data_IF_241275176260
#
_entry.id   IF_241275176260
#
_cell.length_a   1.000
_cell.length_b   1.000
_cell.length_c   1.000
_cell.angle_alpha   90.00
_cell.angle_beta   90.00
_cell.angle_gamma   90.00
#
_symmetry.space_group_name_H-M   'P 1'
#
loop_
_entity.id
_entity.type
_entity.pdbx_description
1 polymer ?
#
# COMPACT_ATOMS: atom_id res chain seq x y z
N UNK A 1 -14.75 -16.12 -18.99
CA UNK A 1 -14.61 -14.67 -18.00
C UNK A 1 -13.74 -15.39 -16.73
N UNK A 2 -13.04 -15.53 -16.73
CA UNK A 2 -11.70 -16.44 -15.40
C UNK A 2 -11.56 -15.47 -14.41
N UNK A 3 -12.93 -15.21 -13.57
CA UNK A 3 -12.44 -14.19 -12.18
C UNK A 3 -11.36 -15.31 -10.67
N UNK A 4 -10.42 -15.17 -11.00
CA UNK A 4 -9.30 -15.70 -10.55
C UNK A 4 -8.82 -14.97 -9.55
N UNK A 5 -9.83 -14.56 -8.30
CA UNK A 5 -10.13 -13.75 -7.34
C UNK A 5 -8.88 -14.75 -6.23
N UNK A 6 -7.63 -15.24 -6.36
CA UNK A 6 -7.05 -16.32 -5.51
C UNK A 6 -6.10 -14.81 -4.68
N UNK A 7 -6.63 -14.74 -3.63
CA UNK A 7 -5.62 -13.92 -2.43
C UNK A 7 -4.59 -14.24 -2.60
N UNK A 8 -3.26 -13.31 -3.00
CA UNK A 8 -2.33 -13.41 -2.66
C UNK A 8 -1.81 -13.14 -1.46
N UNK A 9 -0.87 -14.44 -0.69
CA UNK A 9 -0.40 -14.05 0.38
C UNK A 9 0.37 -12.29 0.56
N UNK A 10 0.34 -12.06 1.24
CA UNK A 10 0.90 -10.61 1.75
C UNK A 10 2.30 -10.51 1.86
N UNK A 11 3.17 -9.78 1.06
CA UNK A 11 4.97 -10.32 1.13
C UNK A 11 4.92 -10.04 3.13
N UNK A 12 6.16 -10.99 3.24
CA UNK A 12 6.40 -10.65 4.68
C UNK A 12 6.92 -8.85 5.01
N UNK A 13 7.00 -8.45 5.96
CA UNK A 13 7.84 -7.76 6.10
C UNK A 13 9.06 -7.55 7.07
N UNK A 14 10.27 -7.76 6.05
CA UNK A 14 11.83 -7.71 6.81
C UNK A 14 12.51 -7.30 5.70
N UNK A 15 13.73 -8.67 5.41
CA UNK A 15 14.78 -8.59 4.44
C UNK A 15 15.04 -9.82 4.33
N UNK A 16 14.47 -10.74 4.90
CA UNK A 16 15.12 -12.06 4.43
C UNK A 16 14.22 -12.08 2.52
N UNK A 17 14.61 -13.59 2.56
CA UNK A 17 14.81 -13.65 1.29
C UNK A 17 13.14 -13.68 0.62
N UNK A 18 12.94 -13.47 -0.25
CA UNK A 18 11.26 -12.55 -0.64
C UNK A 18 10.72 -12.08 -0.07
N UNK A 19 11.27 -10.99 1.01
CA UNK A 19 10.23 -10.21 1.98
C UNK A 19 11.07 -8.63 1.50
N UNK A 20 9.79 -7.30 1.88
CA UNK A 20 10.37 -6.07 1.95
C UNK A 20 9.85 -5.70 2.86
N UNK A 21 11.24 -5.05 2.86
CA UNK A 21 11.10 -3.74 4.30
C UNK A 21 10.17 -2.77 4.01
N UNK A 22 9.09 -2.71 4.86
CA UNK A 22 8.32 -1.42 4.80
C UNK A 22 8.13 0.09 5.14
N UNK A 23 8.98 0.71 4.34
CA UNK A 23 9.46 2.26 5.31
C UNK A 23 7.87 2.80 5.99
N UNK A 24 7.98 3.42 6.62
CA UNK A 24 7.44 4.44 7.08
C UNK A 24 6.71 5.82 6.19
N UNK A 25 5.42 5.64 6.19
CA UNK A 25 4.23 6.25 5.25
C UNK A 25 5.16 7.29 5.25
N UNK A 26 5.00 8.56 4.14
CA UNK A 26 5.27 10.23 4.31
C UNK A 26 4.14 10.48 4.64
N UNK A 27 4.40 11.64 5.29
CA UNK A 27 2.98 13.01 5.67
C UNK A 27 1.74 12.71 4.67
N UNK A 28 0.66 12.27 5.14
CA UNK A 28 -0.47 12.60 3.78
C UNK A 28 -0.59 14.36 3.33
N UNK A 29 -0.09 14.36 2.01
CA UNK A 29 -0.48 15.40 1.48
C UNK A 29 -2.11 15.82 1.27
N UNK A 30 -2.50 16.69 0.92
CA UNK A 30 -3.99 17.18 1.45
C UNK A 30 -4.14 18.33 0.58
N UNK A 31 -5.01 18.41 0.09
CA UNK A 31 -5.41 19.55 -1.00
C UNK A 31 -6.85 19.93 -1.54
N UNK A 32 -7.24 20.80 -1.00
CA UNK A 32 -8.89 21.16 -1.64
C UNK A 32 -8.75 22.30 -2.55
N UNK A 33 -9.58 21.96 -3.89
CA UNK A 33 -9.87 22.80 -5.36
C UNK A 33 -11.22 22.46 -5.41
N UNK A 34 -11.94 23.72 -5.72
CA UNK A 34 -13.22 23.80 -6.11
C UNK A 34 -14.24 22.87 -4.68
N UNK A 35 -14.53 21.87 -5.29
CA UNK A 35 -15.59 21.10 -4.16
C UNK A 35 -14.83 19.78 -4.11
N UNK A 36 -13.86 19.22 -4.08
CA UNK A 36 -12.66 18.11 -4.06
C UNK A 36 -11.70 18.40 -3.03
N UNK A 37 -12.26 17.08 -2.12
CA UNK A 37 -10.86 16.89 -1.38
C UNK A 37 -10.00 15.73 -1.64
N UNK A 38 -8.83 16.21 -2.13
CA UNK A 38 -7.41 14.87 -2.46
C UNK A 38 -7.03 14.74 -1.35
N UNK A 39 -6.83 13.82 -0.74
CA UNK A 39 -5.35 13.01 -0.13
C UNK A 39 -4.30 12.34 -1.14
N UNK A 40 -3.57 12.24 -0.96
CA UNK A 40 -2.09 11.56 -1.79
C UNK A 40 -1.03 10.92 -0.57
N UNK A 41 -1.39 9.77 -0.69
CA UNK A 41 -0.40 8.63 0.42
C UNK A 41 0.71 8.01 -0.51
N UNK A 42 1.78 8.20 0.14
CA UNK A 42 2.86 8.10 -0.31
C UNK A 42 3.00 6.75 0.77
N UNK A 43 3.98 5.32 0.05
CA UNK A 43 4.71 4.82 0.76
C UNK A 43 5.50 4.09 -0.28
N UNK A 44 7.36 3.91 0.83
CA UNK A 44 8.32 3.28 -0.05
C UNK A 44 8.15 1.54 0.49
N UNK A 45 8.65 0.39 -0.62
CA UNK A 45 8.74 -1.34 0.35
C UNK A 45 10.28 -1.07 -0.39
N UNK A 46 11.35 -1.24 0.54
CA UNK A 46 13.06 -1.64 -0.07
C UNK A 46 12.91 -3.04 -0.44
N UNK A 47 13.68 -3.22 -1.48
CA UNK A 47 14.10 -4.39 -1.66
C UNK A 47 15.49 -4.87 -1.19
N UNK A 48 15.68 -5.97 0.03
CA UNK A 48 16.85 -5.96 -0.24
C UNK A 48 17.11 -7.30 0.52
N UNK A 49 16.66 -8.80 -0.17
CA UNK A 49 16.07 -9.57 0.34
C UNK A 49 16.98 -10.84 -0.25
N UNK A 50 18.18 -9.97 -1.28
CA UNK A 50 19.34 -10.80 -1.74
C UNK A 50 18.72 -11.29 -3.28
N UNK A 51 17.92 -11.03 -3.59
CA UNK A 51 16.90 -11.39 -5.05
C UNK A 51 16.08 -10.35 -5.42
N UNK A 52 15.09 -10.73 -6.30
CA UNK A 52 14.01 -9.85 -7.05
C UNK A 52 12.52 -10.37 -6.47
N UNK A 53 12.00 -9.13 -5.90
CA UNK A 53 10.69 -10.09 -5.62
C UNK A 53 9.83 -9.28 -6.34
N UNK A 54 8.72 -10.08 -6.42
CA UNK A 54 7.50 -9.46 -7.55
C UNK A 54 6.18 -9.36 -7.03
N UNK A 55 5.55 -8.30 -7.34
CA UNK A 55 4.54 -7.83 -6.52
C UNK A 55 3.54 -7.62 -7.69
N UNK A 56 2.26 -8.45 -7.50
CA UNK A 56 1.00 -8.55 -8.42
C UNK A 56 -0.18 -7.47 -8.01
N UNK A 57 0.10 -6.84 -6.60
CA UNK A 57 -0.97 -6.56 -5.79
C UNK A 57 -0.33 -5.77 -4.89
N UNK A 58 -1.04 -4.45 -4.78
CA UNK A 58 -0.92 -3.79 -3.24
C UNK A 58 -2.55 -3.28 -3.02
N UNK A 59 -2.20 -2.78 -1.26
CA UNK A 59 -3.37 -2.84 -0.67
C UNK A 59 -3.56 -1.63 0.63
N UNK A 60 -4.41 -0.80 0.43
CA UNK A 60 -4.53 0.52 1.28
C UNK A 60 -4.88 -0.19 2.96
N UNK A 61 -3.99 -0.46 3.65
CA UNK A 61 -4.48 -0.54 5.28
C UNK A 61 -4.02 0.70 6.18
N UNK A 62 -5.10 1.11 6.88
CA UNK A 62 -5.30 1.73 8.06
C UNK A 62 -5.13 1.49 9.30
N UNK A 63 -4.01 1.38 9.89
CA UNK A 63 -3.74 1.16 11.73
C UNK A 63 -4.50 2.01 12.00
N UNK A 64 -5.59 1.37 12.97
CA UNK A 64 -6.45 2.54 14.05
C UNK A 64 -6.64 1.90 15.72
N UNK A 65 -6.54 2.56 16.76
CA UNK A 65 -6.52 2.40 17.84
C UNK A 65 -7.71 2.43 18.28
N UNK A 66 -8.65 1.43 18.84
CA UNK A 66 -10.12 1.52 19.93
C UNK A 66 -10.03 2.06 21.09
N UNK A 67 -10.63 3.37 21.06
CA UNK A 67 -11.01 4.62 22.13
C UNK A 67 -11.00 3.53 23.31
N UNK A 68 -9.92 3.29 24.21
CA UNK A 68 -10.00 2.98 25.71
C UNK A 68 -9.27 1.14 25.53
N UNK A 69 -8.88 0.75 24.49
CA UNK A 69 -7.89 -0.41 24.31
C UNK A 69 -6.37 0.27 23.78
N UNK A 70 -5.87 -1.09 24.09
CA UNK A 70 -4.43 -0.66 23.78
C UNK A 70 -4.10 -1.64 22.45
N UNK A 71 -4.89 -2.44 21.64
CA UNK A 71 -5.05 -3.11 20.70
C UNK A 71 -5.54 -1.94 19.66
N UNK A 72 -3.56 -2.68 18.68
CA UNK A 72 -3.84 -2.16 17.63
C UNK A 72 -4.85 -2.77 16.55
N UNK A 73 -5.96 -2.57 15.84
CA UNK A 73 -6.84 -2.82 14.43
C UNK A 73 -6.16 -2.69 13.34
N UNK A 74 -6.69 -3.06 12.25
CA UNK A 74 -6.34 -2.71 11.08
C UNK A 74 -7.50 -2.79 10.00
N UNK A 75 -7.54 -2.31 9.01
CA UNK A 75 -8.99 -2.18 7.95
C UNK A 75 -8.13 -1.92 6.88
N UNK A 76 -8.74 -3.12 5.96
CA UNK A 76 -8.52 -2.97 4.59
C UNK A 76 -9.26 -1.50 4.06
N UNK A 77 -8.84 -0.84 3.30
CA UNK A 77 -9.36 0.48 2.72
C UNK A 77 -9.62 0.39 1.20
N UNK A 78 -8.36 -0.08 0.53
CA UNK A 78 -8.32 -0.78 -0.88
C UNK A 78 -7.62 -1.64 -1.36
N UNK A 79 -7.70 -2.46 -2.37
CA UNK A 79 -6.91 -3.47 -2.54
C UNK A 79 -6.60 -3.77 -4.04
N UNK A 80 -6.10 -3.78 -5.12
CA UNK A 80 -5.81 -3.36 -5.85
C UNK A 80 -4.50 -4.60 -6.44
N UNK A 81 -5.33 -5.21 -8.10
CA UNK A 81 -4.36 -6.36 -8.39
C UNK A 81 -4.17 -5.79 -9.87
N UNK A 82 -2.64 -5.57 -9.70
CA UNK A 82 -1.77 -5.34 -10.76
C UNK A 82 -1.75 -5.65 -12.25
N UNK A 83 -1.88 -5.08 -13.55
CA UNK A 83 -2.76 -5.22 -14.51
C UNK A 83 -1.60 -6.07 -14.95
N UNK A 84 0.13 -6.39 -14.42
CA UNK A 84 1.25 -7.27 -14.58
C UNK A 84 1.48 -6.99 -13.03
N UNK A 85 2.52 -8.07 -13.25
CA UNK A 85 3.73 -8.17 -12.13
C UNK A 85 4.69 -7.25 -12.08
N UNK A 86 4.92 -6.12 -11.41
CA UNK A 86 6.14 -5.78 -10.78
C UNK A 86 7.44 -6.60 -10.06
N UNK A 87 8.29 -6.50 -10.88
CA UNK A 87 9.58 -6.81 -10.63
C UNK A 87 10.20 -5.91 -9.58
N UNK A 88 10.42 -6.14 -8.21
CA UNK A 88 11.46 -5.06 -7.58
C UNK A 88 13.02 -5.56 -7.42
N UNK A 89 13.58 -5.64 -8.16
CA UNK A 89 15.21 -5.93 -7.98
C UNK A 89 15.87 -5.93 -6.92
N UNK A 90 16.39 -6.47 -6.35
CA UNK A 90 17.41 -6.38 -4.99
C UNK A 90 18.34 -5.32 -4.98
N UNK A 91 18.04 -4.47 -4.04
CA UNK A 91 18.80 -3.13 -3.78
C UNK A 91 18.06 -1.74 -4.22
N UNK A 92 16.56 -2.65 -4.98
CA UNK A 92 15.79 -1.15 -5.33
C UNK A 92 14.52 -1.13 -4.64
N UNK A 93 13.74 0.01 -4.52
CA UNK A 93 12.58 -0.08 -4.28
C UNK A 93 11.38 0.26 -4.99
N UNK A 94 10.23 -0.32 -4.41
CA UNK A 94 8.82 -0.03 -4.59
C UNK A 94 8.30 1.67 -4.18
N UNK A 95 7.48 2.64 -4.96
CA UNK A 95 7.07 3.46 -4.61
C UNK A 95 5.96 3.18 -4.77
N UNK A 96 4.59 3.24 -3.63
CA UNK A 96 3.36 2.83 -4.30
C UNK A 96 2.79 4.44 -3.65
N UNK A 97 1.76 5.03 -4.70
CA UNK A 97 1.00 6.53 -4.47
C UNK A 97 -0.14 6.00 -4.55
N UNK A 98 -1.40 6.08 -3.40
CA UNK A 98 -2.24 6.65 -3.33
C UNK A 98 -3.08 7.67 -3.45
N UNK A 99 -3.96 7.80 -4.92
CA UNK A 99 -4.44 9.29 -4.24
C UNK A 99 -5.76 8.93 -4.00
N UNK A 100 -6.73 9.79 -3.35
CA UNK A 100 -8.08 9.30 -2.93
C UNK A 100 -8.89 10.74 -2.79
N UNK A 101 -9.96 10.85 -3.50
CA UNK A 101 -10.62 12.29 -4.05
C UNK A 101 -11.82 12.04 -3.09
N UNK A 102 -12.53 12.98 -2.61
CA UNK A 102 -14.15 12.92 -2.34
C UNK A 102 -14.26 14.39 -2.81
N UNK A 103 -15.53 13.94 -3.93
CA UNK A 103 -16.22 15.23 -4.42
C UNK A 103 -17.31 15.82 -3.44
N UNK A 104 -17.57 16.80 -3.40
CA UNK A 104 -18.90 17.45 -2.81
C UNK A 104 -20.15 18.24 -3.84
N UNK A 105 -20.67 17.95 -3.55
CA UNK A 105 -22.40 18.48 -3.99
C UNK A 105 -21.78 19.94 -4.37
N UNK A 106 -22.55 20.56 -5.48
CA UNK A 106 -22.28 22.43 -5.86
C UNK A 106 -23.21 22.60 -5.47
#
# INVERSE_FOLDING_TARGET
LEFALTLQTKIIEGTGAGELNYAESEAIDKSYADTTWTHTLVRYCNNNSGGNVSVNEVALVCRYHIYGEDTVCSILLSRDKLGSTVTVPDTSQLKVTYTIELAYPA
#
